data_IF_982085832015
#
_entry.id   IF_982085832015
#
_cell.length_a   1.000
_cell.length_b   1.000
_cell.length_c   1.000
_cell.angle_alpha   90.00
_cell.angle_beta   90.00
_cell.angle_gamma   90.00
#
_symmetry.space_group_name_H-M   'P 1'
#
loop_
_entity.id
_entity.type
_entity.pdbx_description
1 polymer ?
#
# COMPACT_ATOMS: atom_id res chain seq x y z
N UNK A 1 7.64 24.05 61.47
CA UNK A 1 8.28 25.33 60.95
C UNK A 1 8.65 25.26 59.44
N UNK A 2 7.94 25.96 58.53
CA UNK A 2 9.27 26.20 57.21
C UNK A 2 9.67 25.54 56.14
N UNK A 3 8.91 24.99 54.95
CA UNK A 3 8.24 26.34 54.00
C UNK A 3 7.87 25.33 53.06
N UNK A 4 6.74 25.89 52.36
CA UNK A 4 6.39 26.16 50.72
C UNK A 4 7.01 26.44 49.60
N UNK A 5 6.85 26.28 48.76
CA UNK A 5 7.65 26.72 47.45
C UNK A 5 6.97 28.64 46.83
N UNK A 6 7.74 29.07 46.70
CA UNK A 6 7.51 30.30 46.69
C UNK A 6 6.92 30.56 45.43
N UNK A 7 5.55 31.12 45.47
CA UNK A 7 4.49 31.61 44.42
C UNK A 7 5.16 32.43 42.85
N UNK A 8 4.61 32.83 41.85
CA UNK A 8 5.39 33.21 40.59
C UNK A 8 4.87 34.72 41.05
N UNK A 9 5.37 35.41 41.03
CA UNK A 9 4.37 36.96 40.71
C UNK A 9 3.44 36.93 39.53
N UNK A 10 2.48 37.07 39.72
CA UNK A 10 1.71 37.63 38.33
C UNK A 10 1.66 39.13 38.56
N UNK A 11 2.31 39.58 37.07
CA UNK A 11 2.62 41.07 36.99
C UNK A 11 2.61 41.18 35.61
N UNK A 12 1.43 41.72 35.08
CA UNK A 12 1.33 41.91 33.62
C UNK A 12 2.42 42.58 32.41
N UNK A 13 2.37 41.74 31.62
CA UNK A 13 3.31 42.23 30.34
C UNK A 13 2.24 41.53 29.51
N UNK A 14 1.97 43.14 28.73
CA UNK A 14 0.52 43.03 27.76
C UNK A 14 1.60 42.73 26.48
N UNK A 15 1.77 41.28 25.95
CA UNK A 15 2.72 41.35 24.49
C UNK A 15 1.96 41.47 23.58
N UNK A 16 2.58 42.28 22.38
CA UNK A 16 2.37 42.68 21.34
C UNK A 16 1.30 41.64 20.07
N UNK A 17 -0.01 41.96 20.12
CA UNK A 17 -0.75 41.03 19.00
C UNK A 17 -0.46 41.35 17.56
N UNK A 18 0.59 40.42 17.02
CA UNK A 18 0.79 40.50 15.69
C UNK A 18 0.31 39.39 15.13
N UNK A 19 -0.70 39.45 14.15
CA UNK A 19 -1.26 38.54 13.00
C UNK A 19 -1.22 37.32 12.72
N UNK A 20 -2.33 37.11 13.34
CA UNK A 20 -2.88 35.67 12.53
C UNK A 20 -2.19 35.42 11.44
N UNK A 21 -1.76 34.55 10.68
CA UNK A 21 -1.39 34.41 9.45
C UNK A 21 -0.85 32.93 9.79
N UNK A 22 -1.52 31.93 10.15
CA UNK A 22 -1.41 30.47 10.20
C UNK A 22 -1.46 30.01 8.49
N UNK A 23 -0.40 29.74 8.13
CA UNK A 23 0.21 29.05 7.21
C UNK A 23 -0.91 27.91 7.05
N UNK A 24 -1.17 27.45 5.53
CA UNK A 24 -2.51 26.98 5.30
C UNK A 24 -2.16 25.51 4.92
N UNK A 25 -1.61 24.57 6.13
CA UNK A 25 -2.14 23.56 6.00
C UNK A 25 -2.67 22.73 5.45
N UNK A 26 -2.48 22.84 4.04
CA UNK A 26 -3.05 21.85 2.98
C UNK A 26 -4.22 20.75 3.51
N UNK A 27 -5.50 20.96 3.78
CA UNK A 27 -6.09 19.71 4.79
C UNK A 27 -6.70 19.08 3.05
N UNK A 28 -5.51 17.87 3.14
CA UNK A 28 -6.43 17.11 1.51
C UNK A 28 -6.83 15.81 2.35
N UNK A 29 -8.28 16.56 3.12
CA UNK A 29 -8.86 15.47 3.34
C UNK A 29 -9.72 14.62 1.73
N UNK A 30 -8.93 13.90 1.95
CA UNK A 30 -9.65 12.70 0.15
C UNK A 30 -11.33 12.27 1.16
N UNK A 31 -12.31 13.04 0.65
CA UNK A 31 -13.19 12.73 0.90
C UNK A 31 -13.33 11.07 -0.14
N UNK A 32 -13.40 10.29 0.73
CA UNK A 32 -13.86 8.46 0.27
C UNK A 32 -15.46 8.92 0.64
N UNK A 33 -16.24 9.32 -0.08
CA UNK A 33 -17.81 9.30 0.04
C UNK A 33 -17.74 8.99 -1.85
N UNK A 34 -17.90 7.54 -1.59
CA UNK A 34 -18.15 6.89 -3.24
C UNK A 34 -18.95 5.84 -2.67
N UNK A 35 -19.56 5.74 -3.13
CA UNK A 35 -20.82 4.63 -3.93
C UNK A 35 -20.66 3.43 -3.34
N UNK A 36 -21.34 2.62 -2.67
CA UNK A 36 -21.25 1.12 -2.98
C UNK A 36 -21.72 0.64 -4.42
N UNK A 37 -20.51 -0.22 -4.95
CA UNK A 37 -20.77 -0.78 -6.44
C UNK A 37 -19.80 -0.43 -7.50
N UNK A 38 -18.70 0.66 -7.43
CA UNK A 38 -17.88 0.54 -8.19
C UNK A 38 -16.43 -0.40 -8.39
N UNK A 39 -16.79 -1.00 -9.46
CA UNK A 39 -16.11 -2.20 -9.64
C UNK A 39 -15.13 -1.06 -11.09
N UNK A 40 -13.35 -1.09 -10.86
CA UNK A 40 -12.71 -0.55 -11.67
C UNK A 40 -12.71 -1.12 -13.04
N UNK A 41 -13.38 -0.29 -13.80
CA UNK A 41 -13.66 -0.69 -15.30
C UNK A 41 -13.59 0.60 -15.94
N UNK A 42 -12.33 1.36 -15.36
CA UNK A 42 -11.63 2.68 -16.54
C UNK A 42 -10.50 2.39 -17.21
N UNK A 43 -9.88 1.91 -17.90
CA UNK A 43 -9.01 1.90 -18.95
C UNK A 43 -9.13 1.44 -20.01
N UNK A 44 -10.04 2.28 -21.04
CA UNK A 44 -11.10 2.34 -21.97
C UNK A 44 -9.31 2.49 -23.24
N UNK A 45 -9.40 1.47 -24.04
CA UNK A 45 -8.86 1.56 -25.64
C UNK A 45 -7.73 2.78 -26.03
N UNK A 46 -7.36 3.85 -25.75
CA UNK A 46 -6.91 4.67 -26.77
C UNK A 46 -5.88 5.36 -25.78
N UNK A 47 -5.74 5.47 -23.73
CA UNK A 47 -5.14 6.05 -23.28
C UNK A 47 -3.97 5.25 -22.22
N UNK A 48 -3.60 4.69 -22.14
CA UNK A 48 -3.22 3.71 -20.95
C UNK A 48 -1.22 3.89 -21.15
N UNK A 49 -1.01 5.14 -21.08
CA UNK A 49 0.65 5.12 -21.18
C UNK A 49 1.19 6.25 -19.34
N UNK A 50 0.63 5.40 -18.42
CA UNK A 50 1.36 5.56 -17.31
C UNK A 50 2.61 5.96 -17.22
N UNK A 51 3.41 7.25 -17.30
CA UNK A 51 4.09 6.97 -16.99
C UNK A 51 5.27 6.19 -16.56
N UNK A 52 4.40 5.37 -15.27
CA UNK A 52 5.24 4.19 -14.90
C UNK A 52 4.92 3.03 -15.57
N UNK A 53 5.64 2.44 -15.63
CA UNK A 53 5.25 0.59 -15.97
C UNK A 53 5.34 0.16 -14.38
N UNK A 54 4.23 -1.26 -14.34
CA UNK A 54 4.34 -1.80 -13.20
C UNK A 54 4.31 -3.32 -13.38
N UNK A 55 5.18 -3.65 -12.92
CA UNK A 55 5.50 -5.52 -13.52
C UNK A 55 5.49 -5.87 -12.19
N UNK A 56 4.88 -6.96 -12.08
CA UNK A 56 4.45 -7.93 -11.29
C UNK A 56 4.90 -9.19 -10.98
N UNK A 57 5.71 -10.04 -10.13
CA UNK A 57 6.40 -11.74 -10.20
C UNK A 57 6.01 -12.60 -8.96
N UNK A 58 5.28 -13.56 -9.41
CA UNK A 58 4.97 -14.66 -8.68
C UNK A 58 5.80 -15.54 -8.87
N UNK A 59 6.19 -15.74 -7.28
CA UNK A 59 7.69 -16.76 -7.33
C UNK A 59 6.62 -18.51 -6.80
N UNK A 60 7.31 -19.30 -7.19
CA UNK A 60 7.08 -20.86 -6.55
C UNK A 60 6.65 -20.86 -5.36
N UNK A 61 5.69 -21.64 -4.77
CA UNK A 61 5.52 -22.26 -3.09
C UNK A 61 6.91 -22.85 -3.02
N UNK A 62 7.05 -22.24 -1.67
CA UNK A 62 8.33 -23.52 -0.61
C UNK A 62 7.66 -24.19 -0.44
N UNK A 63 8.92 -25.29 -1.14
CA UNK A 63 8.72 -26.66 -0.70
C UNK A 63 9.54 -27.21 0.28
N UNK A 64 8.73 -28.16 1.32
CA UNK A 64 9.57 -28.66 2.37
C UNK A 64 10.54 -29.09 2.30
N UNK A 65 11.50 -28.91 1.41
CA UNK A 65 13.29 -28.94 1.43
C UNK A 65 13.60 -27.79 1.66
N UNK A 66 12.77 -26.73 1.52
CA UNK A 66 13.82 -25.62 1.65
C UNK A 66 14.58 -24.93 2.75
N UNK A 67 14.98 -24.50 2.97
CA UNK A 67 15.29 -24.06 4.41
C UNK A 67 14.77 -23.01 5.21
N UNK A 68 14.60 -23.27 6.47
CA UNK A 68 13.30 -22.18 6.64
C UNK A 68 11.73 -22.74 6.61
N UNK A 69 11.69 -23.37 5.99
CA UNK A 69 10.13 -24.04 5.48
C UNK A 69 9.15 -24.56 6.59
N UNK A 70 9.75 -24.91 7.60
CA UNK A 70 9.25 -25.64 8.98
C UNK A 70 8.31 -24.64 9.96
N UNK A 71 9.10 -23.29 9.66
CA UNK A 71 8.88 -22.36 10.05
C UNK A 71 7.72 -21.61 9.77
N UNK A 72 7.12 -21.74 8.29
CA UNK A 72 5.86 -21.35 7.48
C UNK A 72 4.66 -22.27 8.19
N UNK A 73 4.14 -21.68 8.76
CA UNK A 73 2.71 -22.53 9.03
C UNK A 73 1.82 -22.79 7.77
N UNK A 74 1.49 -24.12 8.33
CA UNK A 74 0.96 -24.72 6.99
C UNK A 74 -0.69 -23.86 6.29
N UNK A 75 -0.85 -22.74 6.77
CA UNK A 75 -2.20 -22.44 6.14
C UNK A 75 -1.43 -21.08 5.05
N UNK A 76 -0.21 -21.08 5.11
CA UNK A 76 0.75 -20.12 4.16
C UNK A 76 1.53 -21.04 3.54
N UNK A 77 1.57 -22.13 3.03
CA UNK A 77 2.66 -23.21 2.72
C UNK A 77 1.55 -23.38 0.96
N UNK A 78 0.38 -23.37 1.08
CA UNK A 78 -0.53 -23.10 -0.52
C UNK A 78 -0.33 -21.92 -1.07
N UNK A 79 -0.32 -21.68 -2.39
CA UNK A 79 -0.59 -20.78 -3.48
C UNK A 79 -1.90 -20.15 -3.46
N UNK A 80 -2.04 -19.11 -3.05
CA UNK A 80 -3.15 -17.74 -2.67
C UNK A 80 -3.04 -17.31 -4.39
N UNK A 81 -2.29 -17.32 -4.81
CA UNK A 81 -2.33 -16.27 -6.49
C UNK A 81 -2.52 -16.95 -7.30
N UNK A 82 -3.40 -16.44 -8.43
CA UNK A 82 -3.28 -17.36 -9.60
C UNK A 82 -3.02 -16.47 -11.00
N UNK A 83 -1.90 -16.43 -11.70
CA UNK A 83 -2.25 -15.96 -12.72
C UNK A 83 -3.12 -16.10 -13.89
N UNK A 84 -4.04 -15.38 -14.25
CA UNK A 84 -4.80 -15.49 -15.15
C UNK A 84 -4.26 -15.21 -16.54
N UNK A 85 -3.44 -14.24 -17.25
CA UNK A 85 -3.00 -14.26 -18.14
C UNK A 85 -1.97 -13.00 -17.84
N UNK A 86 -1.00 -12.58 -18.80
CA UNK A 86 0.32 -11.73 -18.72
C UNK A 86 0.16 -10.46 -18.07
N UNK A 87 -1.65 -10.08 -17.48
CA UNK A 87 -1.58 -8.79 -17.03
C UNK A 87 -2.98 -8.58 -16.42
N UNK A 88 -2.86 -10.06 -15.89
CA UNK A 88 -4.06 -10.45 -14.93
C UNK A 88 -3.65 -11.31 -13.63
N UNK A 89 -3.76 -10.94 -12.58
CA UNK A 89 -2.87 -11.40 -11.37
C UNK A 89 -4.62 -11.69 -10.39
N UNK A 90 -4.82 -13.03 -9.82
CA UNK A 90 -6.21 -12.75 -9.18
C UNK A 90 -5.37 -13.45 -7.74
N UNK A 91 -6.21 -13.22 -6.35
CA UNK A 91 -5.40 -13.35 -5.51
C UNK A 91 -6.63 -14.05 -4.72
N UNK A 92 -6.43 -14.90 -3.69
CA UNK A 92 -7.84 -15.64 -2.91
C UNK A 92 -7.71 -14.61 -1.25
N UNK A 93 -8.15 -14.86 -0.85
CA UNK A 93 -8.01 -14.27 0.55
C UNK A 93 -9.29 -14.66 1.47
N UNK A 94 -9.62 -14.14 2.66
CA UNK A 94 -10.48 -15.17 3.80
C UNK A 94 -11.74 -13.79 3.34
N UNK A 95 -11.48 -12.63 2.92
CA UNK A 95 -12.33 -12.02 2.36
C UNK A 95 -13.03 -11.93 1.00
N UNK A 96 -12.77 -13.28 0.27
CA UNK A 96 -13.27 -13.79 -1.37
C UNK A 96 -11.25 -13.38 -2.12
N UNK A 97 -12.23 -13.45 -3.61
CA UNK A 97 -11.07 -13.47 -4.79
C UNK A 97 -11.06 -11.79 -5.32
N UNK A 98 -10.14 -11.57 -5.25
CA UNK A 98 -9.76 -9.86 -6.05
C UNK A 98 -8.93 -10.60 -6.91
N UNK A 99 -9.68 -9.34 -8.42
CA UNK A 99 -8.96 -9.70 -9.44
C UNK A 99 -7.89 -8.46 -9.45
N UNK A 100 -6.77 -8.62 -9.88
CA UNK A 100 -5.69 -7.34 -10.08
C UNK A 100 -5.70 -6.83 -11.57
N UNK A 101 -5.44 -6.26 -12.34
CA UNK A 101 -4.48 -5.46 -14.09
C UNK A 101 -3.43 -4.87 -13.40
N UNK A 102 -1.86 -5.28 -14.50
CA UNK A 102 -0.74 -4.92 -14.18
C UNK A 102 -0.73 -4.48 -15.63
N UNK A 103 0.51 -3.74 -16.05
CA UNK A 103 1.30 -3.91 -17.35
C UNK A 103 1.84 -5.00 -17.81
N UNK A 104 2.58 -6.07 -16.37
CA UNK A 104 2.76 -7.30 -17.05
C UNK A 104 2.86 -8.02 -15.34
N UNK A 105 2.49 -9.46 -15.83
CA UNK A 105 2.33 -10.45 -14.56
C UNK A 105 3.07 -11.62 -14.67
N UNK A 106 4.26 -11.69 -14.27
CA UNK A 106 5.37 -12.95 -14.33
C UNK A 106 4.70 -13.82 -13.33
N UNK A 107 4.57 -15.27 -14.02
CA UNK A 107 4.14 -16.66 -13.77
C UNK A 107 5.48 -17.44 -12.41
N UNK A 108 5.33 -18.21 -12.15
CA UNK A 108 6.07 -19.07 -11.03
C UNK A 108 7.38 -19.35 -11.99
N UNK A 109 6.56 -20.00 -13.62
CA UNK A 109 7.82 -20.68 -14.07
C UNK A 109 9.04 -19.56 -14.93
N UNK A 110 8.50 -18.29 -14.70
CA UNK A 110 9.39 -17.43 -14.93
C UNK A 110 10.49 -17.01 -14.20
N UNK A 111 11.97 -17.31 -14.22
CA UNK A 111 13.24 -17.23 -14.05
C UNK A 111 13.81 -16.00 -14.21
N UNK A 112 14.99 -15.22 -13.43
CA UNK A 112 15.08 -14.03 -13.34
C UNK A 112 15.44 -13.32 -14.84
N UNK A 113 16.08 -14.28 -15.83
CA UNK A 113 16.57 -13.82 -17.12
C UNK A 113 15.43 -13.22 -18.33
N UNK A 114 14.20 -14.07 -18.11
CA UNK A 114 12.66 -13.53 -18.41
C UNK A 114 12.21 -12.56 -17.83
N UNK A 115 12.77 -12.19 -16.58
CA UNK A 115 12.14 -10.93 -15.86
C UNK A 115 12.91 -9.74 -16.27
N UNK A 116 14.52 -10.11 -16.58
CA UNK A 116 15.51 -8.99 -17.50
C UNK A 116 15.10 -8.37 -18.53
N UNK A 117 14.57 -9.29 -19.21
CA UNK A 117 14.34 -9.33 -20.70
C UNK A 117 13.10 -8.41 -20.62
N UNK A 118 12.68 -7.71 -19.99
CA UNK A 118 11.54 -7.04 -19.82
C UNK A 118 11.57 -5.77 -19.25
N UNK A 119 13.27 -5.40 -18.60
CA UNK A 119 13.38 -4.27 -17.84
C UNK A 119 14.29 -3.54 -19.18
#
# INVERSE_FOLDING_TARGET
MTASPPGSPAGGVKRPVSAMMRSYRSSSRVDFGGRPGGGSRISDEDGGKTAVKVAVRVRPPPKATDPGSDLIPQRFRGSTCQVTSPTTLTIESAQGKKLFVFDQVFGEEVEQEGVWEYL
#
